data_IF_902805916350
#
_entry.id   IF_902805916350
#
_cell.length_a   1.000
_cell.length_b   1.000
_cell.length_c   1.000
_cell.angle_alpha   90.00
_cell.angle_beta   90.00
_cell.angle_gamma   90.00
#
_symmetry.space_group_name_H-M   'P 1'
#
loop_
_entity.id
_entity.type
_entity.pdbx_description
1 polymer ?
#
# COMPACT_ATOMS: atom_id res chain seq x y z
N UNK A 1 35.62 -65.20 7.19
CA UNK A 1 36.83 -64.29 5.62
C UNK A 1 35.71 -63.74 5.04
N UNK A 2 36.15 -62.06 5.36
CA UNK A 2 36.46 -60.89 5.25
C UNK A 2 37.03 -60.38 4.03
N UNK A 3 36.73 -59.63 3.18
CA UNK A 3 36.81 -58.07 3.74
C UNK A 3 35.57 -57.11 3.00
N UNK A 4 34.97 -56.28 3.67
CA UNK A 4 34.52 -54.87 2.77
C UNK A 4 35.30 -53.96 2.11
N UNK A 5 34.06 -53.06 0.87
CA UNK A 5 34.81 -51.99 0.96
C UNK A 5 33.44 -51.42 0.56
N UNK A 6 33.14 -49.84 1.24
CA UNK A 6 32.30 -48.75 0.57
C UNK A 6 33.20 -47.80 0.11
N UNK A 7 32.71 -46.96 -1.26
CA UNK A 7 32.60 -45.83 -1.04
C UNK A 7 31.47 -45.05 -2.31
N UNK A 8 31.44 -44.07 -3.10
CA UNK A 8 30.75 -43.10 -2.25
C UNK A 8 30.14 -41.87 -3.59
N UNK A 9 29.62 -41.27 -3.15
CA UNK A 9 28.14 -40.67 -3.88
C UNK A 9 29.22 -39.27 -4.57
N UNK A 10 28.74 -38.90 -5.64
CA UNK A 10 28.45 -37.13 -6.05
C UNK A 10 27.94 -37.36 -7.47
N UNK A 11 26.48 -36.32 -7.11
CA UNK A 11 25.81 -35.39 -8.27
C UNK A 11 26.21 -34.56 -9.20
N UNK A 12 25.67 -34.34 -10.38
CA UNK A 12 26.52 -33.47 -10.90
C UNK A 12 24.98 -32.39 -10.76
N UNK A 13 25.84 -31.46 -10.51
CA UNK A 13 25.21 -29.88 -10.24
C UNK A 13 25.64 -29.21 -11.74
N UNK A 14 24.16 -28.56 -12.77
CA UNK A 14 24.05 -27.73 -13.84
C UNK A 14 23.70 -26.14 -12.86
N UNK A 15 24.35 -25.48 -12.85
CA UNK A 15 24.46 -23.95 -12.17
C UNK A 15 24.79 -23.30 -13.66
N UNK A 16 23.58 -23.36 -14.33
CA UNK A 16 23.15 -22.22 -15.57
C UNK A 16 22.71 -21.36 -15.04
N UNK A 17 23.56 -19.93 -15.30
CA UNK A 17 22.91 -18.11 -15.04
C UNK A 17 22.16 -18.54 -16.41
N UNK A 18 21.34 -17.56 -16.40
CA UNK A 18 19.90 -17.58 -17.14
C UNK A 18 20.89 -16.85 -18.76
N UNK A 19 21.00 -17.31 -19.78
CA UNK A 19 22.10 -17.26 -20.67
C UNK A 19 21.30 -15.95 -21.53
N UNK A 20 19.86 -15.97 -21.34
CA UNK A 20 19.36 -15.09 -21.55
C UNK A 20 19.33 -13.66 -21.23
N UNK A 21 19.33 -13.59 -19.83
CA UNK A 21 19.83 -12.08 -19.03
C UNK A 21 20.87 -11.50 -19.94
N UNK A 22 22.30 -12.52 -19.87
CA UNK A 22 23.33 -11.78 -20.06
C UNK A 22 23.45 -11.72 -21.85
N UNK A 23 22.96 -12.27 -23.00
CA UNK A 23 22.44 -11.69 -23.44
C UNK A 23 21.38 -10.66 -23.80
N UNK A 24 20.57 -10.24 -23.31
CA UNK A 24 20.11 -8.91 -22.98
C UNK A 24 20.80 -7.56 -22.56
N UNK A 25 21.28 -8.29 -21.40
CA UNK A 25 22.60 -6.85 -21.43
C UNK A 25 23.79 -7.13 -22.33
N UNK A 26 24.09 -7.33 -22.72
CA UNK A 26 25.18 -7.62 -23.97
C UNK A 26 24.39 -6.83 -25.22
N UNK A 27 23.17 -6.83 -25.76
CA UNK A 27 22.34 -6.04 -26.94
C UNK A 27 22.20 -5.19 -25.89
N UNK A 28 21.95 -4.66 -25.23
CA UNK A 28 22.28 -3.14 -24.68
C UNK A 28 23.04 -2.05 -24.36
N UNK A 29 24.41 -3.10 -24.12
CA UNK A 29 25.94 -2.42 -23.93
C UNK A 29 26.08 -2.29 -25.47
N UNK A 30 25.66 -3.33 -26.33
CA UNK A 30 26.38 -2.65 -28.08
C UNK A 30 25.45 -1.79 -28.62
N UNK A 31 24.01 -1.53 -27.95
CA UNK A 31 23.04 -0.41 -28.53
C UNK A 31 23.31 0.67 -28.10
N UNK A 32 23.87 1.09 -26.75
CA UNK A 32 24.82 2.44 -26.06
C UNK A 32 25.88 2.32 -26.94
N UNK A 33 26.68 1.67 -27.32
CA UNK A 33 28.24 1.71 -27.49
C UNK A 33 27.85 2.23 -28.75
N UNK A 34 27.26 1.75 -29.68
CA UNK A 34 26.99 2.06 -31.03
C UNK A 34 26.24 3.46 -31.00
N UNK A 35 25.31 3.81 -29.99
CA UNK A 35 25.21 5.95 -29.76
C UNK A 35 25.78 6.55 -29.99
N UNK A 36 27.12 6.08 -28.80
CA UNK A 36 28.26 6.89 -28.47
C UNK A 36 28.81 6.91 -29.45
N UNK A 37 29.57 6.52 -30.42
CA UNK A 37 30.12 6.27 -31.40
C UNK A 37 29.51 7.01 -32.48
N UNK A 38 28.49 7.17 -33.13
CA UNK A 38 27.46 8.17 -34.11
C UNK A 38 27.74 9.28 -33.21
N UNK A 39 27.80 9.71 -31.72
CA UNK A 39 28.06 10.81 -31.04
C UNK A 39 29.49 11.19 -31.43
N UNK A 40 30.64 10.38 -31.48
CA UNK A 40 31.85 10.78 -31.88
C UNK A 40 32.12 10.93 -33.03
N UNK A 41 31.56 10.58 -34.24
CA UNK A 41 31.34 10.30 -35.60
C UNK A 41 31.01 12.32 -35.96
N UNK A 42 30.93 12.98 -35.23
CA UNK A 42 30.06 14.29 -35.95
C UNK A 42 31.06 15.19 -35.44
N UNK A 43 32.20 15.53 -34.86
CA UNK A 43 33.13 15.81 -34.55
C UNK A 43 34.49 15.66 -35.36
N UNK A 44 34.60 16.06 -36.47
CA UNK A 44 35.83 15.95 -37.52
C UNK A 44 37.56 15.40 -37.27
N UNK A 45 38.06 15.81 -37.85
CA UNK A 45 38.14 14.68 -39.27
C UNK A 45 39.37 13.85 -39.83
N UNK A 46 39.67 13.40 -41.08
CA UNK A 46 40.53 12.25 -41.67
C UNK A 46 41.89 13.24 -41.98
N UNK A 47 42.75 12.80 -40.57
CA UNK A 47 44.32 12.37 -41.28
C UNK A 47 44.95 11.10 -40.41
N UNK A 48 45.68 10.69 -41.64
CA UNK A 48 46.41 9.10 -41.47
C UNK A 48 47.50 9.69 -41.15
N UNK A 49 47.82 9.17 -39.82
CA UNK A 49 49.45 8.92 -39.70
C UNK A 49 49.78 7.35 -38.65
N UNK A 50 51.20 7.03 -38.66
CA UNK A 50 51.33 5.64 -38.46
C UNK A 50 51.32 5.18 -36.71
N UNK A 51 50.89 4.31 -36.52
CA UNK A 51 50.97 4.14 -34.77
C UNK A 51 52.33 4.59 -33.87
N UNK A 52 52.62 5.92 -33.24
CA UNK A 52 53.18 6.09 -32.39
C UNK A 52 53.05 5.74 -31.28
N UNK A 53 54.14 5.11 -30.45
CA UNK A 53 54.45 4.72 -29.26
C UNK A 53 53.60 5.71 -28.15
N UNK A 54 52.93 6.54 -28.53
CA UNK A 54 51.64 7.71 -27.97
C UNK A 54 51.12 7.02 -27.72
N UNK A 55 49.76 6.15 -28.49
CA UNK A 55 48.87 5.29 -28.75
C UNK A 55 49.02 4.16 -28.11
N UNK A 56 50.21 3.53 -28.02
CA UNK A 56 50.55 2.50 -26.99
C UNK A 56 49.89 2.90 -25.44
N UNK A 57 51.06 4.27 -25.43
CA UNK A 57 50.52 4.79 -23.78
C UNK A 57 49.22 4.99 -23.53
N UNK A 58 48.25 5.46 -24.27
CA UNK A 58 47.31 6.10 -24.18
C UNK A 58 45.89 5.27 -24.23
N UNK A 59 46.02 3.75 -24.81
CA UNK A 59 45.33 2.52 -24.53
C UNK A 59 45.66 2.09 -23.58
N UNK A 60 47.27 2.11 -23.05
CA UNK A 60 47.37 1.70 -21.36
C UNK A 60 47.32 2.17 -20.51
N UNK A 61 46.84 3.42 -20.56
CA UNK A 61 46.11 4.41 -19.59
C UNK A 61 44.83 3.81 -19.07
N UNK A 62 43.93 4.21 -20.56
CA UNK A 62 42.87 3.74 -20.63
C UNK A 62 42.12 2.36 -20.04
N UNK A 63 42.98 1.53 -20.32
CA UNK A 63 42.68 0.34 -19.84
C UNK A 63 43.35 -0.11 -18.33
N UNK A 64 44.14 0.79 -17.71
CA UNK A 64 44.08 0.60 -15.97
C UNK A 64 43.23 2.01 -15.89
N UNK A 65 42.37 3.14 -16.52
CA UNK A 65 41.12 3.70 -15.61
C UNK A 65 40.11 2.45 -15.96
N UNK A 66 39.77 2.07 -16.83
CA UNK A 66 38.66 0.87 -16.96
C UNK A 66 38.66 -0.38 -15.80
N UNK A 67 39.96 -0.81 -15.57
CA UNK A 67 40.30 -1.42 -14.83
C UNK A 67 39.97 -1.59 -13.45
N UNK A 68 39.67 0.08 -13.25
CA UNK A 68 39.85 0.70 -11.86
C UNK A 68 38.35 0.77 -12.23
N UNK A 69 37.63 1.55 -12.83
CA UNK A 69 36.43 1.35 -12.54
C UNK A 69 35.54 0.11 -12.90
N UNK A 70 35.76 -0.77 -13.40
CA UNK A 70 35.24 -2.05 -13.02
C UNK A 70 35.48 -2.62 -11.94
N UNK A 71 36.59 -2.53 -11.35
CA UNK A 71 36.95 -2.42 -9.72
C UNK A 71 35.89 -1.63 -8.67
N UNK A 72 35.69 -0.59 -9.24
CA UNK A 72 34.51 0.23 -8.48
C UNK A 72 33.73 -0.14 -8.46
N UNK A 73 32.96 -0.52 -10.13
CA UNK A 73 31.55 -1.12 -10.44
C UNK A 73 31.35 -2.35 -10.08
N UNK A 74 32.33 -3.49 -9.27
CA UNK A 74 32.39 -4.80 -8.78
C UNK A 74 31.88 -4.37 -7.35
N UNK A 75 32.90 -3.17 -6.40
CA UNK A 75 32.39 -2.90 -5.40
C UNK A 75 30.98 -2.33 -5.18
N UNK A 76 30.71 -1.66 -5.93
CA UNK A 76 29.12 -1.06 -5.98
C UNK A 76 28.06 -2.03 -6.58
N UNK A 77 28.24 -2.61 -7.27
CA UNK A 77 27.31 -4.02 -7.58
C UNK A 77 27.43 -5.12 -5.88
N UNK A 78 28.73 -5.37 -5.47
CA UNK A 78 28.77 -6.02 -4.27
C UNK A 78 27.44 -5.43 -3.26
N UNK A 79 28.03 -3.85 -3.03
CA UNK A 79 27.60 -3.43 -2.09
C UNK A 79 26.00 -3.12 -2.43
N UNK A 80 25.56 -3.48 -3.23
CA UNK A 80 24.03 -3.53 -3.82
C UNK A 80 23.38 -4.82 -3.85
N UNK A 81 24.54 -5.99 -3.86
CA UNK A 81 24.10 -7.37 -3.69
C UNK A 81 24.29 -7.46 -2.02
N UNK A 82 24.78 -7.25 -1.77
CA UNK A 82 25.25 -7.29 -0.08
C UNK A 82 24.01 -6.58 0.00
N UNK A 83 23.49 -5.04 0.20
CA UNK A 83 22.44 -4.48 0.54
C UNK A 83 20.87 -5.04 -0.02
N UNK A 84 20.82 -6.31 -0.82
CA UNK A 84 19.66 -7.48 -1.47
C UNK A 84 19.79 -8.31 -0.60
N UNK A 85 21.21 -8.96 -0.09
CA UNK A 85 21.46 -10.28 1.12
C UNK A 85 20.98 -9.28 2.23
N UNK A 86 21.08 -8.24 2.90
CA UNK A 86 21.22 -7.82 3.50
C UNK A 86 18.90 -7.64 3.17
N UNK A 87 18.24 -8.51 3.50
CA UNK A 87 17.31 -8.42 3.50
C UNK A 87 16.69 -7.89 4.60
N UNK A 88 16.62 -6.89 4.58
CA UNK A 88 16.04 -5.53 5.70
C UNK A 88 15.31 -6.28 6.55
N UNK A 89 14.15 -7.21 6.16
CA UNK A 89 13.49 -8.12 7.19
C UNK A 89 14.69 -9.21 7.50
N UNK A 90 14.43 -8.78 8.92
CA UNK A 90 15.01 -10.32 9.64
C UNK A 90 14.08 -11.08 9.38
N UNK A 91 14.27 -12.44 8.82
CA UNK A 91 13.19 -13.61 8.13
C UNK A 91 11.78 -13.75 9.58
N UNK A 92 12.22 -13.38 10.90
CA UNK A 92 11.46 -13.74 11.88
C UNK A 92 11.22 -12.25 12.47
N UNK A 93 11.16 -11.32 12.10
CA UNK A 93 10.70 -9.74 12.42
C UNK A 93 9.19 -10.21 12.96
N UNK A 94 8.46 -11.09 13.62
CA UNK A 94 7.15 -10.87 13.98
C UNK A 94 6.56 -9.33 14.51
N UNK A 95 5.83 -8.59 13.53
CA UNK A 95 5.20 -7.44 13.87
C UNK A 95 4.52 -7.14 15.41
N UNK A 96 4.87 -7.05 16.84
CA UNK A 96 4.59 -6.65 17.82
C UNK A 96 3.81 -5.57 18.19
N UNK A 97 3.26 -5.02 16.84
CA UNK A 97 2.36 -4.13 17.02
C UNK A 97 0.93 -4.22 17.24
N UNK A 98 0.23 -4.13 18.06
CA UNK A 98 -0.88 -3.43 18.41
C UNK A 98 -2.44 -3.83 17.31
N UNK A 99 -1.66 -3.65 15.81
CA UNK A 99 -2.12 -2.74 14.59
C UNK A 99 -3.32 -4.21 14.21
N UNK A 100 -3.39 -5.87 14.83
CA UNK A 100 -3.99 -6.64 14.37
C UNK A 100 -4.28 -7.36 15.62
N UNK A 101 -3.21 -7.13 17.04
CA UNK A 101 -3.13 -7.69 17.87
C UNK A 101 -4.11 -7.20 19.08
N UNK A 102 -5.16 -8.00 18.87
CA UNK A 102 -5.93 -8.78 19.75
C UNK A 102 -7.64 -9.28 19.33
N UNK A 103 -7.84 -10.53 19.57
CA UNK A 103 -8.60 -11.44 18.98
C UNK A 103 -8.62 -12.00 18.18
N UNK A 104 -8.08 -13.31 18.52
CA UNK A 104 -8.19 -14.83 17.69
C UNK A 104 -6.92 -15.72 17.49
N UNK A 105 -6.72 -16.63 19.15
CA UNK A 105 -5.96 -17.45 18.66
C UNK A 105 -6.55 -18.01 18.68
N UNK A 106 -6.34 -19.05 17.25
CA UNK A 106 -6.37 -19.90 16.75
C UNK A 106 -4.47 -20.27 15.81
N UNK A 107 -4.17 -21.14 16.54
CA UNK A 107 -2.77 -21.62 16.45
C UNK A 107 -2.78 -21.89 14.99
N UNK A 108 -2.22 -21.78 13.77
CA UNK A 108 -2.21 -22.62 12.53
C UNK A 108 -1.19 -23.85 13.00
N UNK A 109 -1.59 -25.07 12.58
CA UNK A 109 -0.57 -25.79 12.34
C UNK A 109 0.15 -25.90 11.01
N UNK A 110 1.98 -25.67 11.36
CA UNK A 110 2.71 -25.35 10.39
C UNK A 110 2.66 -26.90 9.16
N UNK A 111 1.93 -26.41 8.05
CA UNK A 111 2.31 -27.00 6.99
C UNK A 111 3.61 -26.25 5.62
N UNK A 112 4.74 -26.48 5.90
CA UNK A 112 5.57 -26.08 5.01
C UNK A 112 4.80 -27.08 3.73
N UNK A 113 4.90 -26.02 2.36
CA UNK A 113 4.40 -26.09 1.07
C UNK A 113 5.14 -24.88 0.50
N UNK A 114 6.02 -25.02 -0.26
CA UNK A 114 6.47 -23.80 -1.39
C UNK A 114 5.22 -23.88 -2.29
N UNK A 115 4.33 -22.60 -1.25
CA UNK A 115 3.37 -21.93 -2.45
C UNK A 115 3.77 -21.10 -3.97
N UNK A 116 3.85 -20.71 -4.30
CA UNK A 116 4.14 -20.13 -5.61
C UNK A 116 3.33 -19.00 -5.51
N UNK A 117 3.49 -17.93 -4.75
CA UNK A 117 2.98 -16.74 -4.16
C UNK A 117 2.96 -15.94 -5.47
N UNK A 118 1.63 -16.17 -6.16
CA UNK A 118 1.78 -15.21 -7.30
C UNK A 118 0.54 -13.83 -6.54
N UNK A 119 1.79 -13.39 -6.13
CA UNK A 119 2.04 -11.97 -5.99
C UNK A 119 2.76 -11.21 -7.02
N UNK A 120 1.94 -10.40 -7.57
CA UNK A 120 2.75 -9.51 -8.62
C UNK A 120 4.42 -8.73 -8.18
N UNK A 121 5.00 -9.78 -8.45
CA UNK A 121 6.57 -9.21 -8.06
C UNK A 121 6.93 -7.95 -8.59
N UNK A 122 6.44 -7.58 -9.63
CA UNK A 122 6.31 -6.18 -10.37
C UNK A 122 6.11 -4.85 -9.42
N UNK A 123 4.66 -5.16 -9.15
CA UNK A 123 4.20 -4.21 -7.59
C UNK A 123 4.75 -3.94 -6.72
N UNK A 124 4.97 -5.32 -6.56
CA UNK A 124 6.25 -5.54 -4.72
C UNK A 124 7.83 -4.91 -5.52
N UNK A 125 8.43 -5.39 -6.27
CA UNK A 125 9.60 -4.53 -6.97
C UNK A 125 9.70 -3.60 -6.37
N UNK A 126 8.38 -2.75 -7.43
CA UNK A 126 7.73 -1.07 -7.50
C UNK A 126 7.87 0.01 -6.13
N UNK A 127 6.80 -0.51 -5.22
CA UNK A 127 7.05 -0.70 -4.04
C UNK A 127 8.45 -0.27 -3.45
N UNK A 128 9.25 -1.73 -3.21
CA UNK A 128 10.47 -1.68 -2.40
C UNK A 128 11.41 -0.64 -3.40
N UNK A 129 11.44 -0.60 -4.67
CA UNK A 129 12.54 0.46 -4.95
C UNK A 129 11.93 1.96 -4.07
N UNK A 130 10.81 2.21 -4.12
CA UNK A 130 10.52 3.78 -3.80
C UNK A 130 10.51 3.40 -1.97
N UNK A 131 10.73 2.34 -1.63
CA UNK A 131 10.79 2.38 -0.01
C UNK A 131 12.38 3.02 -0.01
N UNK A 132 13.24 1.93 -0.47
CA UNK A 132 14.81 2.44 -0.98
C UNK A 132 15.69 3.22 -1.23
N UNK A 133 14.13 4.06 -2.28
CA UNK A 133 14.80 5.95 -2.82
C UNK A 133 14.20 6.69 -1.99
N UNK A 134 13.42 6.43 -0.99
CA UNK A 134 12.76 7.72 -0.20
C UNK A 134 13.69 7.27 1.56
N UNK A 135 14.41 5.93 1.74
CA UNK A 135 15.23 5.79 2.52
C UNK A 135 16.64 6.54 2.45
N UNK A 136 17.10 6.40 0.89
CA UNK A 136 18.20 6.57 0.68
C UNK A 136 18.23 8.38 0.70
N UNK A 137 16.81 9.44 0.56
CA UNK A 137 16.90 10.45 0.50
C UNK A 137 17.31 11.16 1.82
N UNK A 138 16.22 10.15 2.89
CA UNK A 138 16.77 10.79 4.33
C UNK A 138 18.01 10.82 4.69
N UNK A 139 18.75 9.80 4.24
CA UNK A 139 20.08 9.65 4.89
C UNK A 139 20.66 10.77 3.96
N UNK A 140 20.15 11.74 2.96
CA UNK A 140 20.94 12.60 2.17
C UNK A 140 20.45 14.17 3.02
N UNK A 141 19.49 13.95 3.43
CA UNK A 141 19.28 15.44 4.09
C UNK A 141 20.41 16.04 4.66
N UNK A 142 21.85 15.88 4.57
CA UNK A 142 22.64 16.64 5.16
C UNK A 142 23.49 17.26 4.17
N UNK A 143 22.93 18.48 3.46
CA UNK A 143 23.65 19.48 3.11
C UNK A 143 23.08 19.64 1.83
N UNK A 144 22.31 21.46 1.54
CA UNK A 144 22.58 22.51 1.16
C UNK A 144 22.17 22.56 -0.71
N UNK A 145 21.56 21.50 -1.18
CA UNK A 145 20.45 22.15 -2.62
C UNK A 145 19.12 21.80 -2.46
N UNK A 146 18.72 22.67 -1.98
CA UNK A 146 17.58 23.06 -1.36
C UNK A 146 16.35 23.27 -2.79
N UNK A 147 17.17 24.45 -3.80
CA UNK A 147 16.51 25.07 -4.32
C UNK A 147 16.20 25.23 -5.39
N UNK A 148 16.12 23.85 -6.32
CA UNK A 148 16.55 23.56 -7.86
C UNK A 148 15.83 22.19 -8.19
N UNK A 149 15.63 21.85 -7.00
CA UNK A 149 14.89 20.28 -7.12
C UNK A 149 13.34 20.29 -6.97
N UNK A 150 12.18 20.87 -6.62
CA UNK A 150 11.47 21.02 -6.41
C UNK A 150 10.25 20.22 -7.24
N UNK A 151 10.47 20.86 -8.62
CA UNK A 151 9.16 20.60 -9.26
C UNK A 151 9.15 18.97 -10.13
N UNK A 152 10.86 19.14 -10.19
CA UNK A 152 10.91 17.13 -10.79
C UNK A 152 10.51 16.52 -9.49
N UNK A 153 10.17 16.74 -8.25
CA UNK A 153 9.94 15.71 -7.01
C UNK A 153 8.71 15.29 -6.74
N UNK A 154 7.51 16.85 -7.13
CA UNK A 154 6.15 16.10 -6.85
C UNK A 154 5.76 15.27 -7.24
N UNK A 155 5.68 15.52 -8.82
CA UNK A 155 5.63 14.17 -9.49
C UNK A 155 5.76 12.56 -8.99
N UNK A 156 7.00 12.86 -8.90
CA UNK A 156 7.08 11.28 -8.25
C UNK A 156 6.93 11.04 -6.73
N UNK A 157 6.59 11.97 -5.82
CA UNK A 157 5.73 11.83 -4.93
C UNK A 157 4.10 11.37 -4.86
N UNK A 158 3.54 11.72 -5.74
CA UNK A 158 2.25 11.42 -6.06
C UNK A 158 1.90 10.10 -6.73
N UNK A 159 3.41 9.55 -7.73
CA UNK A 159 3.33 8.12 -8.11
C UNK A 159 3.63 7.62 -7.16
N UNK A 160 4.71 7.84 -5.96
CA UNK A 160 5.00 6.96 -4.96
C UNK A 160 3.78 6.50 -4.29
N UNK A 161 3.13 7.82 -3.80
CA UNK A 161 1.21 7.81 -3.17
C UNK A 161 0.78 6.72 -3.84
N UNK A 162 0.40 6.80 -5.16
CA UNK A 162 -0.38 6.34 -6.49
C UNK A 162 0.30 4.31 -6.18
N UNK A 163 1.34 3.95 -6.33
CA UNK A 163 2.32 3.05 -6.14
C UNK A 163 1.63 2.38 -5.12
N UNK A 164 1.97 3.09 -3.90
CA UNK A 164 1.91 2.47 -2.40
C UNK A 164 0.28 2.22 -2.14
N UNK A 165 -0.81 3.01 -2.91
CA UNK A 165 -1.99 2.65 -2.82
C UNK A 165 -2.46 1.17 -3.86
N UNK A 166 -1.85 1.67 -4.95
CA UNK A 166 -1.97 -0.06 -5.91
C UNK A 166 -1.52 -1.19 -5.43
N UNK A 167 -0.15 -0.88 -4.60
CA UNK A 167 0.61 -2.15 -3.69
C UNK A 167 -0.36 -2.78 -2.67
N UNK A 168 -1.05 -1.65 -1.58
CA UNK A 168 -1.94 -2.11 -0.37
C UNK A 168 -2.89 -2.71 -1.26
N UNK A 169 -3.68 -2.57 -1.94
CA UNK A 169 -4.76 -3.14 -2.69
C UNK A 169 -4.61 -4.28 -3.44
N UNK A 170 -3.79 -4.53 -4.05
CA UNK A 170 -3.21 -6.05 -4.79
C UNK A 170 -2.53 -7.08 -3.38
N UNK A 171 -2.37 -6.32 -2.29
CA UNK A 171 -1.80 -6.90 -0.89
C UNK A 171 -3.40 -7.94 -0.44
N UNK A 172 -4.28 -7.15 -0.75
CA UNK A 172 -5.30 -7.63 0.14
C UNK A 172 -6.21 -8.43 -1.08
N UNK A 173 -6.15 -8.21 -2.00
CA UNK A 173 -6.67 -9.00 -3.21
C UNK A 173 -5.83 -10.19 -3.22
N UNK A 174 -4.99 -10.49 -2.65
CA UNK A 174 -3.90 -11.87 -2.98
C UNK A 174 -3.50 -12.00 -1.72
N UNK A 175 -4.21 -12.01 -0.59
CA UNK A 175 -4.25 -12.51 1.18
C UNK A 175 -4.51 -13.67 0.75
N UNK A 176 -3.90 -14.42 1.32
CA UNK A 176 -3.74 -15.89 1.73
C UNK A 176 -3.31 -16.38 3.22
N UNK A 177 -4.20 -16.82 4.18
CA UNK A 177 -3.66 -17.41 5.52
C UNK A 177 -2.79 -17.70 5.67
N UNK A 178 -1.85 -18.58 4.84
CA UNK A 178 -0.58 -18.87 5.15
C UNK A 178 0.67 -18.02 5.33
N UNK A 179 0.01 -16.78 4.74
CA UNK A 179 1.25 -15.76 4.87
C UNK A 179 0.79 -14.80 5.07
N UNK A 180 -0.26 -15.10 6.21
CA UNK A 180 -0.68 -14.15 6.90
C UNK A 180 0.42 -13.10 8.24
N UNK A 181 1.37 -13.34 8.84
CA UNK A 181 2.69 -12.62 9.23
C UNK A 181 2.89 -11.88 8.13
N UNK A 182 3.53 -12.25 6.79
CA UNK A 182 4.02 -11.47 6.06
C UNK A 182 3.08 -10.40 5.39
N UNK A 183 1.57 -10.59 5.41
CA UNK A 183 0.76 -9.45 5.25
C UNK A 183 0.26 -8.80 5.88
N UNK A 184 0.62 -8.91 7.31
CA UNK A 184 0.89 -7.56 8.53
C UNK A 184 1.68 -6.73 8.18
N UNK A 185 2.86 -7.32 8.11
CA UNK A 185 4.16 -6.35 8.07
C UNK A 185 3.94 -5.49 6.39
N UNK A 186 3.67 -6.09 5.53
CA UNK A 186 3.46 -5.13 4.27
C UNK A 186 2.87 -4.46 4.33
N UNK A 187 1.31 -4.92 4.91
CA UNK A 187 0.45 -4.07 5.07
C UNK A 187 0.64 -2.71 5.94
N UNK A 188 1.74 -2.84 7.08
CA UNK A 188 1.78 -1.80 7.83
C UNK A 188 2.69 -0.69 7.12
N UNK A 189 3.75 -1.52 6.68
CA UNK A 189 4.53 -0.69 5.69
C UNK A 189 3.94 0.60 5.16
N UNK A 190 2.89 -0.52 3.65
CA UNK A 190 2.16 0.57 2.91
C UNK A 190 1.17 1.75 3.47
N UNK A 191 0.54 1.39 4.92
CA UNK A 191 0.23 2.35 5.29
C UNK A 191 0.61 3.34 5.78
N UNK A 192 2.10 2.80 6.50
CA UNK A 192 2.77 4.01 7.15
C UNK A 192 3.56 4.82 5.94
N UNK A 193 3.18 4.21 4.82
CA UNK A 193 4.25 4.77 3.47
C UNK A 193 2.93 5.93 3.13
N UNK A 194 1.88 5.46 2.94
CA UNK A 194 0.95 6.53 2.07
C UNK A 194 0.48 7.60 3.04
N UNK A 195 0.34 7.27 4.64
CA UNK A 195 0.10 8.58 5.54
C UNK A 195 1.23 9.21 5.46
N UNK A 196 3.17 8.76 5.38
CA UNK A 196 4.07 9.79 5.40
C UNK A 196 4.04 10.51 3.62
N UNK A 197 3.37 10.08 3.31
CA UNK A 197 2.83 10.56 1.73
C UNK A 197 2.36 11.74 1.59
N UNK A 198 0.88 11.35 2.07
CA UNK A 198 0.06 12.68 2.27
C UNK A 198 0.39 13.56 3.72
N UNK A 199 0.81 13.91 4.44
CA UNK A 199 1.84 14.26 5.35
C UNK A 199 2.59 15.46 4.82
N UNK A 200 3.48 14.88 3.65
CA UNK A 200 4.07 15.69 2.77
C UNK A 200 3.63 16.26 2.27
N UNK A 201 2.35 15.68 1.22
CA UNK A 201 1.84 16.41 0.12
C UNK A 201 0.54 17.36 0.18
N UNK A 202 -0.01 17.35 1.70
CA UNK A 202 -1.16 17.72 1.68
C UNK A 202 -0.74 19.40 1.75
N UNK A 203 0.33 19.68 2.35
CA UNK A 203 0.72 21.23 3.23
C UNK A 203 1.44 22.27 1.87
N UNK A 204 1.24 21.62 0.79
CA UNK A 204 1.55 21.65 -0.12
C UNK A 204 0.74 22.36 -1.15
N UNK A 205 -0.68 22.30 -0.99
CA UNK A 205 -1.90 22.78 -1.49
C UNK A 205 -1.75 22.46 -3.09
N UNK A 206 -0.60 21.41 -3.85
CA UNK A 206 -0.80 21.39 -4.82
C UNK A 206 -1.52 20.06 -5.37
N UNK A 207 -1.52 19.99 -6.51
CA UNK A 207 -2.64 18.48 -7.28
C UNK A 207 -3.45 17.72 -6.34
N UNK A 208 -4.34 18.75 -5.33
CA UNK A 208 -5.02 18.12 -4.62
C UNK A 208 -6.13 17.13 -4.72
N UNK A 209 -7.09 17.59 -6.17
CA UNK A 209 -8.11 16.92 -6.60
C UNK A 209 -7.20 15.40 -7.31
N UNK A 210 -5.97 15.69 -7.52
CA UNK A 210 -5.43 14.14 -7.83
C UNK A 210 -4.96 13.28 -6.72
N UNK A 211 -4.88 13.79 -5.60
CA UNK A 211 -4.17 12.99 -4.38
C UNK A 211 -5.77 12.26 -3.47
N UNK A 212 -6.78 13.44 -3.84
CA UNK A 212 -8.60 12.86 -3.37
C UNK A 212 -8.78 11.63 -4.21
N UNK A 213 -8.56 11.95 -5.75
CA UNK A 213 -8.66 11.26 -6.79
C UNK A 213 -8.00 9.31 -6.32
N UNK A 214 -7.11 9.62 -5.33
CA UNK A 214 -6.11 8.60 -5.59
C UNK A 214 -6.75 7.68 -4.01
N UNK A 215 -7.09 8.76 -3.45
CA UNK A 215 -7.49 8.34 -2.00
C UNK A 215 -9.01 7.47 -2.27
N UNK A 216 -9.66 7.99 -2.66
CA UNK A 216 -10.91 8.19 -3.14
C UNK A 216 -10.96 6.38 -3.90
N UNK A 217 -10.17 6.34 -4.56
CA UNK A 217 -10.01 5.31 -4.91
C UNK A 217 -9.54 3.81 -4.48
N UNK A 218 -8.67 4.18 -3.43
CA UNK A 218 -8.31 3.38 -2.03
C UNK A 218 -9.47 3.21 -1.46
N UNK A 219 -9.93 3.90 -0.60
CA UNK A 219 -11.09 3.83 -0.03
C UNK A 219 -12.30 2.74 -0.81
N UNK A 220 -12.63 3.08 -1.93
CA UNK A 220 -13.51 2.55 -2.57
C UNK A 220 -13.19 1.11 -2.89
N UNK A 221 -11.85 0.40 -3.46
CA UNK A 221 -11.71 0.18 -3.66
C UNK A 221 -10.88 -1.41 -2.51
N UNK A 222 -10.82 -1.05 -1.11
CA UNK A 222 -10.52 -1.14 0.59
C UNK A 222 -11.97 -1.74 0.82
N UNK A 223 -13.19 -0.44 0.74
CA UNK A 223 -14.64 -1.03 0.85
C UNK A 223 -15.45 -2.24 -0.14
N UNK A 224 -15.11 -1.99 -1.23
CA UNK A 224 -15.18 -3.10 -1.91
C UNK A 224 -14.89 -4.57 -1.58
N UNK A 225 -13.35 -4.69 -1.12
CA UNK A 225 -12.80 -6.31 -1.01
C UNK A 225 -13.62 -6.12 0.42
N UNK A 226 -13.82 -5.23 1.46
CA UNK A 226 -14.69 -5.94 2.42
C UNK A 226 -15.45 -6.32 2.28
N UNK A 227 -16.65 -5.82 1.65
CA UNK A 227 -17.82 -6.09 1.20
C UNK A 227 -18.16 -7.53 0.04
N UNK A 228 -17.31 -7.64 -0.18
CA UNK A 228 -17.47 -8.64 -1.73
C UNK A 228 -17.57 -10.00 -0.85
N UNK A 229 -18.07 -11.00 -1.33
CA UNK A 229 -18.54 -12.52 -1.10
C UNK A 229 -16.69 -12.78 -1.67
N UNK A 230 -16.11 -13.83 -1.13
CA UNK A 230 -14.90 -14.65 -1.20
C UNK A 230 -15.63 -16.20 -2.02
N UNK A 231 -15.68 -16.22 -3.21
CA UNK A 231 -15.57 -17.67 -3.75
C UNK A 231 -14.46 -18.17 -3.83
N UNK A 232 -14.75 -19.53 -3.41
CA UNK A 232 -14.09 -20.92 -2.85
C UNK A 232 -12.74 -20.88 -1.76
N UNK A 233 -12.96 -19.74 -0.58
CA UNK A 233 -12.04 -19.80 0.62
C UNK A 233 -12.84 -20.66 1.57
N UNK A 234 -11.93 -21.02 2.46
CA UNK A 234 -12.41 -21.84 3.79
C UNK A 234 -13.30 -20.40 4.20
N UNK A 235 -14.60 -20.41 5.18
CA UNK A 235 -14.89 -19.62 5.85
C UNK A 235 -13.90 -19.02 6.86
N UNK A 236 -12.93 -19.31 7.62
CA UNK A 236 -12.04 -18.93 8.21
C UNK A 236 -11.19 -17.64 7.69
N UNK A 237 -11.09 -17.97 6.09
CA UNK A 237 -10.03 -17.56 5.07
C UNK A 237 -11.19 -16.13 4.92
N UNK A 238 -12.05 -16.08 4.81
CA UNK A 238 -12.96 -14.81 3.89
C UNK A 238 -12.98 -14.45 5.30
N UNK A 239 -13.55 -14.79 6.58
CA UNK A 239 -13.58 -13.91 7.93
C UNK A 239 -12.59 -12.81 8.00
N UNK A 240 -11.25 -13.52 7.99
CA UNK A 240 -9.86 -12.95 8.42
C UNK A 240 -9.15 -11.67 7.33
N UNK A 241 -10.03 -11.88 6.00
CA UNK A 241 -9.67 -11.41 4.73
C UNK A 241 -10.19 -9.80 5.29
N UNK A 242 -12.22 -9.75 5.72
CA UNK A 242 -12.92 -8.68 5.53
C UNK A 242 -12.58 -8.19 7.11
N UNK A 243 -12.33 -8.79 7.90
CA UNK A 243 -11.73 -8.15 9.46
C UNK A 243 -10.49 -7.49 9.20
N UNK A 244 -8.94 -7.90 8.26
CA UNK A 244 -7.93 -7.07 7.92
C UNK A 244 -7.82 -6.37 7.05
N UNK A 245 -9.06 -5.97 6.02
CA UNK A 245 -9.39 -4.67 5.22
C UNK A 245 -9.69 -3.86 6.14
N UNK A 246 -11.07 -4.21 7.19
CA UNK A 246 -11.51 -2.96 7.65
C UNK A 246 -10.81 -2.24 8.78
N UNK A 247 -9.73 -3.28 9.28
CA UNK A 247 -8.19 -2.53 10.19
C UNK A 247 -7.82 -1.79 9.39
N UNK A 248 -7.29 -2.05 8.36
CA UNK A 248 -6.56 -1.10 7.37
C UNK A 248 -7.24 -0.03 7.17
N UNK A 249 -8.64 -0.16 6.74
CA UNK A 249 -9.60 1.23 6.85
C UNK A 249 -9.17 2.37 7.81
N UNK A 250 -9.64 1.40 8.95
CA UNK A 250 -9.90 2.07 10.25
C UNK A 250 -8.23 2.80 10.74
N UNK A 251 -7.41 2.25 10.56
CA UNK A 251 -6.08 2.26 10.32
C UNK A 251 -5.29 3.63 9.56
N UNK A 252 -5.65 3.53 7.99
CA UNK A 252 -5.66 4.65 7.27
C UNK A 252 -6.34 6.09 7.78
N UNK A 253 -7.36 5.56 8.07
CA UNK A 253 -8.16 6.49 8.96
C UNK A 253 -8.17 7.43 9.66
N UNK A 254 -6.55 7.35 10.86
CA UNK A 254 -6.40 7.69 11.40
C UNK A 254 -6.05 9.35 11.05
N UNK A 255 -5.56 9.28 9.44
CA UNK A 255 -5.44 10.37 9.19
C UNK A 255 -6.43 11.47 8.62
N UNK A 256 -6.90 13.06 9.50
CA UNK A 256 -8.25 13.26 9.09
C UNK A 256 -8.76 13.38 7.19
N UNK A 257 -7.47 13.36 6.87
CA UNK A 257 -7.90 13.40 5.04
C UNK A 257 -8.59 12.15 4.64
N UNK A 258 -8.35 11.10 5.21
CA UNK A 258 -8.81 9.81 4.20
C UNK A 258 -9.87 9.78 5.65
N UNK A 259 -9.92 9.75 6.71
CA UNK A 259 -11.02 9.42 7.55
C UNK A 259 -12.53 9.98 7.26
N UNK A 260 -12.42 11.29 7.32
CA UNK A 260 -13.65 11.61 6.78
C UNK A 260 -14.41 11.20 5.75
N UNK A 261 -13.46 11.17 4.69
CA UNK A 261 -13.85 10.57 3.50
C UNK A 261 -14.44 9.11 3.39
N UNK A 262 -13.73 8.21 4.30
CA UNK A 262 -13.68 7.11 4.82
C UNK A 262 -15.23 6.77 5.49
N UNK A 263 -15.24 7.90 5.86
CA UNK A 263 -16.92 7.73 6.93
C UNK A 263 -17.92 8.26 5.96
N UNK A 264 -17.51 9.21 4.59
CA UNK A 264 -18.70 9.48 3.73
C UNK A 264 -18.95 8.32 2.62
N UNK A 265 -18.58 7.91 2.47
CA UNK A 265 -18.07 6.43 1.49
C UNK A 265 -18.54 5.45 1.93
N UNK A 266 -18.32 4.72 3.22
CA UNK A 266 -18.93 3.76 3.97
C UNK A 266 -20.40 4.24 4.14
N UNK A 267 -20.68 5.42 4.60
CA UNK A 267 -22.42 5.77 4.79
C UNK A 267 -23.29 5.41 3.71
N UNK A 268 -22.56 5.71 2.56
CA UNK A 268 -23.06 5.97 0.98
C UNK A 268 -23.46 4.47 1.43
N UNK A 269 -22.34 3.63 1.13
CA UNK A 269 -22.39 2.42 0.28
C UNK A 269 -23.55 1.42 1.80
N UNK A 270 -23.56 2.09 2.72
CA UNK A 270 -24.46 1.11 3.97
C UNK A 270 -25.76 1.88 3.22
N UNK A 271 -26.59 2.82 2.77
CA UNK A 271 -27.49 3.55 2.26
C UNK A 271 -27.96 2.69 1.31
N UNK A 272 -27.03 1.92 -0.15
CA UNK A 272 -27.05 1.67 -0.90
C UNK A 272 -27.12 0.44 -0.63
N UNK A 273 -26.59 -0.64 0.25
CA UNK A 273 -26.89 -2.02 0.76
C UNK A 273 -28.23 -2.12 1.28
N UNK A 274 -28.33 -1.06 2.39
CA UNK A 274 -29.66 -0.93 3.05
C UNK A 274 -31.18 -1.00 1.87
N UNK A 275 -30.69 -0.04 0.43
CA UNK A 275 -31.76 0.00 -0.19
C UNK A 275 -31.98 -1.89 -1.26
N UNK A 276 -31.04 -2.01 -1.44
CA UNK A 276 -30.61 -3.48 -1.99
C UNK A 276 -31.24 -4.41 -1.00
N UNK A 277 -31.14 -4.50 -0.06
CA UNK A 277 -31.91 -5.21 1.27
C UNK A 277 -32.99 -5.81 0.94
N UNK A 278 -34.08 -4.29 1.01
CA UNK A 278 -35.24 -3.99 0.95
C UNK A 278 -35.97 -4.35 -0.02
N UNK A 279 -34.94 -4.89 -0.89
CA UNK A 279 -36.11 -5.06 -2.26
C UNK A 279 -35.49 -6.69 -2.91
N UNK A 280 -34.51 -7.61 -2.12
CA UNK A 280 -33.66 -8.17 -2.08
C UNK A 280 -34.86 -9.88 -1.78
N UNK A 281 -34.54 -10.39 -2.39
CA UNK A 281 -35.01 -11.81 -1.43
C UNK A 281 -34.24 -12.47 -0.60
N UNK A 282 -34.96 -13.00 0.68
CA UNK A 282 -33.77 -13.37 1.80
C UNK A 282 -33.39 -14.83 1.19
N UNK A 283 -34.18 -15.78 0.58
CA UNK A 283 -33.22 -16.65 -0.13
C UNK A 283 -32.54 -16.50 -1.22
N UNK A 284 -32.11 -15.34 -1.85
CA UNK A 284 -30.90 -14.98 -2.67
C UNK A 284 -29.65 -15.84 -2.14
N UNK A 285 -28.80 -16.09 -2.55
CA UNK A 285 -27.36 -16.50 -2.59
C UNK A 285 -26.35 -15.55 -1.82
N UNK A 286 -26.56 -13.90 -2.44
CA UNK A 286 -26.04 -12.72 -1.57
C UNK A 286 -26.24 -12.29 -0.88
N UNK A 287 -27.59 -12.64 -0.08
CA UNK A 287 -28.78 -11.90 1.08
C UNK A 287 -27.22 -12.06 1.99
N UNK A 288 -27.13 -13.45 2.58
CA UNK A 288 -26.23 -13.07 3.95
C UNK A 288 -24.78 -12.24 3.69
N UNK A 289 -24.24 -12.24 2.52
CA UNK A 289 -23.22 -11.51 2.08
C UNK A 289 -23.16 -10.38 2.21
N UNK A 290 -24.31 -9.46 1.71
CA UNK A 290 -24.68 -8.23 2.35
C UNK A 290 -25.22 -7.77 3.74
N UNK A 291 -25.96 -8.58 4.12
CA UNK A 291 -26.21 -8.62 5.85
C UNK A 291 -24.97 -8.60 6.40
N UNK A 292 -23.99 -9.78 6.66
CA UNK A 292 -23.22 -9.42 7.08
C UNK A 292 -21.69 -8.22 6.44
N UNK A 293 -22.04 -7.58 5.46
CA UNK A 293 -21.31 -5.97 4.72
C UNK A 293 -21.57 -5.51 5.48
N UNK A 294 -23.25 -5.13 5.80
CA UNK A 294 -23.62 -4.14 6.64
C UNK A 294 -22.87 -3.82 8.37
N UNK A 295 -23.17 -5.30 8.47
CA UNK A 295 -22.55 -4.84 10.07
C UNK A 295 -21.06 -4.70 10.31
N UNK A 296 -20.25 -4.90 9.53
CA UNK A 296 -18.74 -4.49 9.20
C UNK A 296 -18.38 -3.13 8.93
N UNK A 297 -19.66 -2.71 7.93
CA UNK A 297 -19.37 -1.46 7.60
C UNK A 297 -20.11 -0.09 8.93
N UNK A 298 -21.21 -0.41 9.36
CA UNK A 298 -21.57 0.25 10.24
C UNK A 298 -20.48 0.13 12.01
N UNK A 299 -19.92 -1.09 11.98
CA UNK A 299 -18.81 -1.21 12.85
C UNK A 299 -17.69 -0.32 12.69
N UNK A 300 -17.22 -0.06 11.63
CA UNK A 300 -15.89 0.84 10.89
C UNK A 300 -16.77 2.46 11.12
N UNK A 301 -17.52 2.64 10.97
CA UNK A 301 -17.87 3.71 11.00
C UNK A 301 -18.04 4.53 12.70
N UNK A 302 -18.56 3.17 13.46
CA UNK A 302 -18.12 3.90 15.12
C UNK A 302 -16.99 3.83 15.36
N UNK A 303 -15.91 2.86 14.87
CA UNK A 303 -14.50 2.98 15.31
C UNK A 303 -13.68 4.14 15.01
N UNK A 304 -14.14 4.89 13.18
CA UNK A 304 -13.69 6.05 13.23
C UNK A 304 -14.20 7.16 13.91
N UNK A 305 -15.05 6.71 14.38
CA UNK A 305 -15.50 8.32 15.30
C UNK A 305 -15.43 8.26 16.31
N UNK A 306 -15.50 7.09 17.36
CA UNK A 306 -15.24 6.86 18.67
C UNK A 306 -13.88 7.14 18.67
N UNK A 307 -13.02 6.33 17.66
CA UNK A 307 -11.53 6.23 17.95
C UNK A 307 -10.74 7.70 17.82
N UNK A 308 -11.11 8.04 16.61
CA UNK A 308 -10.71 9.69 15.78
C UNK A 308 -11.27 10.72 16.02
N UNK A 309 -12.58 10.94 15.75
CA UNK A 309 -13.12 11.90 15.87
C UNK A 309 -12.50 13.02 16.93
N UNK A 310 -11.85 12.56 18.06
CA UNK A 310 -11.63 13.55 19.12
C UNK A 310 -10.12 14.03 18.91
N UNK A 311 -9.32 13.03 17.99
CA UNK A 311 -7.98 13.51 17.31
C UNK A 311 -8.35 14.51 16.42
N UNK A 312 -9.14 14.19 15.08
CA UNK A 312 -9.01 14.98 13.97
C UNK A 312 -9.56 16.38 14.59
N UNK A 313 -10.79 16.24 15.33
CA UNK A 313 -11.36 17.81 15.83
C UNK A 313 -10.04 19.26 16.17
N UNK A 314 -8.67 18.08 17.19
CA UNK A 314 -7.83 19.30 16.99
C UNK A 314 -6.59 19.16 15.90
N UNK A 315 -6.75 18.80 14.67
CA UNK A 315 -6.24 18.85 13.91
C UNK A 315 -6.32 19.68 13.11
N UNK A 316 -5.02 20.47 12.22
CA UNK A 316 -5.40 21.91 11.37
C UNK A 316 -5.94 21.12 9.96
N UNK A 317 -6.00 20.31 9.74
CA UNK A 317 -6.38 19.29 7.95
C UNK A 317 -7.37 18.69 8.55
N UNK A 318 -8.56 19.53 9.75
CA UNK A 318 -9.88 18.95 9.85
C UNK A 318 -10.93 19.91 8.83
N UNK A 319 -11.82 18.99 8.61
CA UNK A 319 -12.41 20.22 7.21
C UNK A 319 -13.92 19.96 7.66
N UNK A 320 -14.22 21.11 8.08
CA UNK A 320 -15.90 21.39 8.87
C UNK A 320 -16.65 21.29 7.51
N UNK A 321 -16.35 21.68 6.61
CA UNK A 321 -17.17 21.54 5.38
C UNK A 321 -17.50 19.66 5.09
N UNK A 322 -16.54 19.60 4.95
CA UNK A 322 -16.69 17.82 4.83
C UNK A 322 -17.57 17.23 6.03
N UNK A 323 -16.94 17.73 7.22
CA UNK A 323 -17.57 17.14 8.53
C UNK A 323 -19.47 17.48 8.26
N UNK A 324 -20.06 18.45 8.16
CA UNK A 324 -21.42 18.21 7.73
C UNK A 324 -21.87 17.27 6.97
N UNK A 325 -20.83 17.25 5.67
CA UNK A 325 -21.44 16.25 4.26
C UNK A 325 -21.45 14.60 5.11
N UNK A 326 -20.24 14.13 6.06
CA UNK A 326 -20.19 13.17 6.23
C UNK A 326 -21.51 12.93 7.47
N UNK A 327 -21.78 13.92 8.34
CA UNK A 327 -22.98 13.34 9.09
C UNK A 327 -24.44 13.76 8.54
N UNK A 328 -24.48 14.41 6.90
CA UNK A 328 -25.49 13.98 6.29
C UNK A 328 -25.67 12.99 5.75
N UNK A 329 -24.51 12.27 5.37
CA UNK A 329 -24.05 10.96 5.10
C UNK A 329 -24.50 9.63 5.97
N UNK A 330 -24.42 10.13 7.11
CA UNK A 330 -24.79 8.94 8.40
C UNK A 330 -26.43 9.05 8.30
N UNK A 331 -26.76 10.23 8.30
CA UNK A 331 -28.30 10.30 8.38
C UNK A 331 -29.02 9.70 7.39
N UNK A 332 -28.77 9.99 6.43
CA UNK A 332 -29.13 9.25 5.59
C UNK A 332 -29.23 7.76 5.23
N UNK A 333 -27.68 7.70 5.90
CA UNK A 333 -27.55 5.74 6.10
C UNK A 333 -28.56 5.40 7.15
N UNK A 334 -29.06 5.97 8.00
CA UNK A 334 -30.01 5.72 9.22
C UNK A 334 -31.43 5.79 8.93
N UNK A 335 -32.03 6.60 7.47
CA UNK A 335 -32.89 6.66 7.33
C UNK A 335 -33.36 5.33 6.48
N UNK A 336 -32.06 5.23 5.51
CA UNK A 336 -32.10 4.13 4.53
C UNK A 336 -32.63 2.48 5.76
N UNK A 337 -31.82 2.13 6.44
CA UNK A 337 -32.10 1.11 7.00
C UNK A 337 -32.98 1.24 8.12
N UNK A 338 -33.75 2.35 8.51
CA UNK A 338 -34.72 2.55 9.42
C UNK A 338 -36.43 1.64 8.37
N UNK A 339 -36.08 2.16 7.23
CA UNK A 339 -37.13 1.15 6.36
C UNK A 339 -36.81 -0.57 6.16
N UNK A 340 -35.77 -0.72 6.74
CA UNK A 340 -35.68 -2.17 7.08
C UNK A 340 -35.98 -2.74 8.34
N UNK A 341 -36.45 -2.05 9.24
CA UNK A 341 -36.82 -2.11 10.62
C UNK A 341 -37.86 -3.48 10.53
N UNK A 342 -38.40 -3.35 9.52
CA UNK A 342 -39.49 -4.72 9.88
C UNK A 342 -39.13 -6.21 9.52
N UNK A 343 -37.72 -5.94 8.61
CA UNK A 343 -37.40 -7.20 8.16
C UNK A 343 -36.00 -7.61 9.62
N UNK A 344 -35.30 -6.17 9.73
CA UNK A 344 -33.84 -6.67 10.58
C UNK A 344 -33.76 -5.26 11.68
N UNK A 345 -34.34 -4.99 13.14
CA UNK A 345 -34.45 -3.75 13.35
C UNK A 345 -33.11 -3.28 14.30
N UNK A 346 -31.99 -4.94 14.22
CA UNK A 346 -30.78 -4.36 14.43
C UNK A 346 -30.01 -3.53 13.96
N UNK A 347 -30.09 -3.03 12.80
CA UNK A 347 -29.51 -2.66 11.94
C UNK A 347 -29.66 -0.62 12.36
N UNK A 348 -30.86 -0.38 12.47
CA UNK A 348 -31.14 0.43 13.47
C UNK A 348 -30.64 0.93 14.96
N UNK A 349 -30.75 -0.19 15.59
CA UNK A 349 -30.15 -0.04 17.15
C UNK A 349 -28.83 0.45 16.63
N UNK A 350 -27.80 -0.32 16.12
CA UNK A 350 -26.54 -0.03 15.55
C UNK A 350 -26.13 1.49 15.38
N UNK A 351 -26.80 1.75 14.39
CA UNK A 351 -26.65 3.18 13.75
C UNK A 351 -27.24 3.97 14.93
N UNK A 352 -28.18 3.86 15.56
CA UNK A 352 -28.56 4.99 16.90
C UNK A 352 -27.65 5.10 17.98
N UNK A 353 -26.56 4.04 18.11
CA UNK A 353 -25.67 3.61 18.44
C UNK A 353 -24.78 4.77 17.89
N UNK A 354 -23.96 4.69 16.77
CA UNK A 354 -23.10 5.55 15.83
C UNK A 354 -23.67 6.97 16.21
N UNK A 355 -24.95 7.18 15.59
CA UNK A 355 -25.20 8.86 15.59
C UNK A 355 -25.15 9.06 17.38
N UNK A 356 -25.98 8.22 18.02
CA UNK A 356 -25.86 8.79 19.87
C UNK A 356 -24.15 9.34 20.21
N UNK A 357 -22.95 8.59 20.08
CA UNK A 357 -22.04 8.78 20.16
C UNK A 357 -21.66 9.58 19.31
N UNK A 358 -22.05 10.20 18.03
CA UNK A 358 -21.66 11.36 17.00
C UNK A 358 -22.08 12.52 17.85
N UNK A 359 -24.06 12.41 18.01
CA UNK A 359 -23.86 13.59 18.91
C UNK A 359 -23.52 14.11 20.91
N UNK A 360 -23.07 12.96 21.01
CA UNK A 360 -22.00 13.61 22.41
C UNK A 360 -20.98 13.81 22.20
N UNK A 361 -20.09 13.65 20.92
CA UNK A 361 -19.22 14.12 20.76
C UNK A 361 -18.67 15.25 20.11
N UNK A 362 -20.41 15.55 18.83
CA UNK A 362 -20.26 16.94 18.56
C UNK A 362 -21.02 18.35 20.47
N UNK A 363 -21.46 17.39 21.10
CA UNK A 363 -22.05 18.36 22.52
C UNK A 363 -20.39 18.73 22.80
N UNK A 364 -19.89 17.83 22.86
CA UNK A 364 -18.62 17.86 23.84
C UNK A 364 -17.18 18.48 23.20
N UNK A 365 -17.66 18.70 21.88
CA UNK A 365 -16.16 19.39 21.05
C UNK A 365 -16.69 20.66 20.32
N UNK A 366 -16.16 21.77 21.34
CA UNK A 366 -16.78 23.57 20.90
C UNK A 366 -16.42 23.25 19.24
N UNK A 367 -15.48 23.56 18.66
CA UNK A 367 -15.34 23.35 17.20
C UNK A 367 -16.60 22.42 16.36
N UNK A 368 -17.13 21.53 17.02
CA UNK A 368 -17.91 20.59 16.36
C UNK A 368 -19.54 21.29 16.25
N UNK A 369 -19.72 22.49 16.91
CA UNK A 369 -21.28 22.85 17.25
C UNK A 369 -21.47 24.04 16.17
N UNK A 370 -20.62 24.43 14.94
CA UNK A 370 -20.87 25.20 13.76
C UNK A 370 -22.08 24.32 13.52
N UNK A 371 -22.21 22.93 13.17
CA UNK A 371 -23.05 22.56 12.30
C UNK A 371 -24.17 23.21 12.02
N UNK A 372 -25.42 23.24 11.01
CA UNK A 372 -26.37 23.49 10.55
C UNK A 372 -27.52 23.46 11.81
N UNK A 373 -28.28 24.18 12.57
CA UNK A 373 -29.12 23.61 13.44
C UNK A 373 -30.18 22.58 12.68
N UNK A 374 -30.71 22.05 11.64
CA UNK A 374 -31.58 21.33 11.05
C UNK A 374 -30.51 20.30 11.13
N UNK A 375 -29.45 20.12 11.06
CA UNK A 375 -28.72 18.99 11.07
C UNK A 375 -28.72 18.20 12.37
N UNK A 376 -28.30 19.52 13.35
CA UNK A 376 -27.97 18.90 14.97
C UNK A 376 -29.06 18.65 15.44
N UNK A 377 -30.77 19.31 15.04
CA UNK A 377 -31.93 18.62 15.28
C UNK A 377 -31.85 17.47 14.96
N UNK A 378 -31.81 16.80 13.35
CA UNK A 378 -31.72 15.82 12.97
C UNK A 378 -30.83 14.59 13.51
N UNK A 379 -29.54 15.24 14.51
CA UNK A 379 -29.00 14.44 14.92
C UNK A 379 -29.26 13.92 16.68
N UNK A 380 -30.15 14.51 17.01
CA UNK A 380 -30.46 14.62 18.34
C UNK A 380 -31.68 13.49 18.99
N UNK A 381 -32.45 13.64 17.82
CA UNK A 381 -33.45 12.97 17.33
C UNK A 381 -33.61 11.58 16.50
#
# INVERSE_FOLDING_TARGET
MSVADARSQMPVASGGIDDRSLKLAIAISLLRSKAIQKQQQQQQPVVSNPPSDSDALRWKQKAKERKQELIRLREDLKQAEDASHDDLFSQNATCKCFFFDDLAKSKPKRLEHDIDNRFNDVLRRRFLRQVRHRERRRKLDSGVHRKRLLDFNEVDEVEHLRSSVDFLVELCDTFSPVGEATFKIWAHQAVNFILASLKDLLPRGRNVELIEGIVTSLIMRLIRRMCSPLKDESENSVFNTRFYTQQLVRELGREPFIGQRAVISVSQRISAAGESLLFMDPFDDNFPSLHESLFIMIQLIEFLISDYLPIWSKDENFNSLLFEEWVISILHAKKALKLLESRNGLYLLYMDRVTGELANQVRNIQGLRELKPDILDDLVH
#
